data_IF_213631159313
#
_entry.id   IF_213631159313
#
_cell.length_a   1.000
_cell.length_b   1.000
_cell.length_c   1.000
_cell.angle_alpha   90.00
_cell.angle_beta   90.00
_cell.angle_gamma   90.00
#
_symmetry.space_group_name_H-M   'P 1'
#
loop_
_entity.id
_entity.type
_entity.pdbx_description
1 polymer ?
#
# COMPACT_ATOMS: atom_id res chain seq x y z
N UNK A 1 -7.78 -0.05 33.07
CA UNK A 1 -8.61 -0.27 32.07
C UNK A 1 -7.31 -0.36 30.91
N UNK A 2 -7.37 -1.51 30.03
CA UNK A 2 -6.75 -1.67 29.35
C UNK A 2 -7.00 -0.85 27.60
N UNK A 3 -6.38 0.31 27.14
CA UNK A 3 -6.74 1.08 26.35
C UNK A 3 -6.80 0.42 24.83
N UNK A 4 -6.13 -0.14 24.75
CA UNK A 4 -5.65 -1.21 23.29
C UNK A 4 -4.42 -0.23 23.15
N UNK A 5 -4.18 -0.88 21.86
CA UNK A 5 -3.12 0.19 20.83
C UNK A 5 -3.52 0.11 19.39
N UNK A 6 -3.32 0.98 18.64
CA UNK A 6 -3.28 0.98 17.17
C UNK A 6 -1.81 -0.32 16.93
N UNK A 7 -2.36 -1.31 15.86
CA UNK A 7 -1.55 -2.67 15.72
C UNK A 7 -1.12 -2.55 14.28
N UNK A 8 0.06 -3.35 13.93
CA UNK A 8 0.21 -3.75 12.40
C UNK A 8 -0.62 -4.80 11.44
N UNK A 9 -1.12 -4.01 10.80
CA UNK A 9 -2.20 -5.41 9.91
C UNK A 9 -1.48 -6.33 9.52
N UNK A 10 -0.59 -6.15 8.33
CA UNK A 10 0.07 -7.13 7.70
C UNK A 10 1.42 -6.61 6.96
N UNK A 11 2.22 -7.69 6.06
CA UNK A 11 2.99 -7.24 5.63
C UNK A 11 2.45 -8.10 4.06
N UNK A 12 2.86 -7.69 2.81
CA UNK A 12 2.70 -8.43 1.73
C UNK A 12 3.74 -9.09 1.01
N UNK A 13 4.32 -9.60 1.08
CA UNK A 13 5.98 -10.39 0.42
C UNK A 13 5.90 -10.94 -1.26
N UNK A 14 6.51 -9.71 -2.22
CA UNK A 14 6.87 -10.18 -3.50
C UNK A 14 8.08 -10.51 -3.77
N UNK A 15 8.21 -11.66 -4.05
CA UNK A 15 9.71 -12.61 -4.40
C UNK A 15 9.44 -12.60 -5.74
N UNK A 16 10.57 -11.83 -6.52
CA UNK A 16 10.58 -11.99 -8.02
C UNK A 16 11.64 -12.68 -8.37
N UNK A 17 12.77 -13.26 -7.59
CA UNK A 17 13.62 -14.12 -8.32
C UNK A 17 14.51 -13.33 -9.09
N UNK A 18 14.45 -11.85 -8.83
CA UNK A 18 16.15 -11.31 -9.26
C UNK A 18 17.13 -10.98 -8.58
N UNK A 19 18.60 -11.23 -9.19
CA UNK A 19 19.35 -10.99 -8.42
C UNK A 19 19.63 -9.75 -8.22
N UNK A 20 19.83 -8.80 -6.62
CA UNK A 20 20.42 -7.77 -6.36
C UNK A 20 21.62 -6.91 -7.03
N UNK A 21 22.43 -7.87 -7.22
CA UNK A 21 23.76 -7.58 -7.77
C UNK A 21 23.66 -7.45 -9.29
N UNK A 22 22.47 -7.58 -9.99
CA UNK A 22 22.86 -7.79 -11.58
C UNK A 22 21.50 -6.87 -12.05
N UNK A 23 20.79 -6.21 -10.53
CA UNK A 23 20.50 -4.86 -11.22
C UNK A 23 20.86 -3.33 -11.25
N UNK A 24 20.06 -3.06 -12.12
CA UNK A 24 20.88 -1.24 -12.70
C UNK A 24 19.79 -0.33 -12.95
N UNK A 25 19.86 1.03 -12.68
CA UNK A 25 19.43 2.06 -13.08
C UNK A 25 18.13 1.91 -12.37
N UNK A 26 18.10 1.63 -10.47
CA UNK A 26 17.28 1.59 -10.02
C UNK A 26 17.08 3.01 -9.04
N UNK A 27 15.87 2.98 -9.86
CA UNK A 27 14.97 4.55 -9.00
C UNK A 27 13.78 3.93 -8.07
N UNK A 28 13.49 4.93 -7.13
CA UNK A 28 12.07 4.82 -6.17
C UNK A 28 11.37 6.36 -5.90
N UNK A 29 10.55 6.50 -5.84
CA UNK A 29 9.98 7.60 -5.90
C UNK A 29 8.44 7.74 -5.08
N UNK A 30 8.20 8.91 -5.04
CA UNK A 30 6.94 9.11 -4.46
C UNK A 30 6.27 10.37 -4.83
N UNK A 31 5.52 10.55 -6.08
CA UNK A 31 4.73 11.38 -6.76
C UNK A 31 3.87 11.86 -5.65
N UNK A 32 4.48 13.13 -4.65
CA UNK A 32 2.94 13.83 -3.69
C UNK A 32 1.75 14.40 -4.97
N UNK A 33 2.13 14.70 -5.97
CA UNK A 33 1.36 15.63 -6.76
C UNK A 33 0.15 14.76 -7.89
N UNK A 34 0.52 13.30 -7.23
CA UNK A 34 -0.47 12.02 -7.79
C UNK A 34 -0.36 11.23 -6.70
N UNK A 35 -0.40 11.19 -5.73
CA UNK A 35 -0.14 10.18 -4.64
C UNK A 35 0.63 8.57 -5.09
N UNK A 36 1.10 8.73 -6.04
CA UNK A 36 1.86 7.04 -6.58
C UNK A 36 3.23 7.34 -6.22
N UNK A 37 3.45 6.03 -5.74
CA UNK A 37 4.65 5.38 -5.83
C UNK A 37 5.20 4.56 -6.93
N UNK A 38 6.32 4.99 -7.14
CA UNK A 38 7.48 4.09 -8.03
C UNK A 38 8.01 3.80 -7.81
N UNK A 39 8.45 2.62 -8.31
CA UNK A 39 9.68 1.79 -8.72
C UNK A 39 9.98 1.25 -10.09
N UNK A 40 11.07 2.05 -10.26
CA UNK A 40 11.87 0.93 -11.86
C UNK A 40 13.18 1.09 -11.57
N UNK A 41 13.58 -0.24 -12.53
CA UNK A 41 15.10 -0.88 -12.50
C UNK A 41 15.29 -1.69 -13.97
N UNK A 42 16.22 -1.74 -14.02
CA UNK A 42 16.64 -3.08 -15.19
C UNK A 42 17.23 -4.06 -14.66
N UNK A 43 16.98 -5.23 -15.09
CA UNK A 43 17.33 -6.46 -15.05
C UNK A 43 17.43 -7.71 -16.09
N UNK A 44 18.28 -8.27 -16.19
CA UNK A 44 18.38 -8.74 -17.26
C UNK A 44 18.45 -7.83 -19.08
N UNK A 45 18.37 -6.76 -19.67
CA UNK A 45 17.96 -6.35 -20.31
C UNK A 45 16.21 -6.34 -20.56
N UNK A 46 15.55 -6.19 -19.44
CA UNK A 46 14.67 -5.85 -19.25
C UNK A 46 14.37 -4.66 -17.57
N UNK A 47 13.45 -3.47 -18.52
CA UNK A 47 12.88 -2.58 -17.71
C UNK A 47 11.71 -2.76 -17.43
N UNK A 48 11.70 -3.31 -15.59
CA UNK A 48 10.66 -3.22 -14.87
C UNK A 48 10.02 -1.67 -14.11
N UNK A 49 8.98 -1.83 -13.81
CA UNK A 49 8.23 -0.89 -13.34
C UNK A 49 7.54 -1.09 -12.57
N UNK A 50 7.24 -0.58 -10.67
CA UNK A 50 5.80 -1.00 -10.31
C UNK A 50 5.54 0.77 -10.12
N UNK A 51 3.86 0.57 -10.11
CA UNK A 51 2.72 1.37 -9.69
C UNK A 51 2.48 1.39 -8.51
N UNK A 52 2.22 2.30 -7.43
CA UNK A 52 1.45 1.65 -6.07
C UNK A 52 0.70 3.04 -5.93
N UNK A 53 -0.86 2.58 -5.90
CA UNK A 53 -1.81 3.47 -5.29
C UNK A 53 -2.86 3.20 -4.52
N UNK A 54 -3.46 4.08 -3.29
CA UNK A 54 -4.11 3.58 -2.65
C UNK A 54 -5.62 4.72 -2.81
N UNK A 55 -6.42 4.02 -3.46
CA UNK A 55 -7.96 4.95 -4.44
C UNK A 55 -9.15 4.77 -3.27
N UNK A 56 -8.79 5.80 -2.84
CA UNK A 56 -10.02 6.47 -2.15
C UNK A 56 -11.81 6.10 -2.07
N UNK A 57 -11.93 6.89 -4.14
CA UNK A 57 -13.04 5.83 -4.28
C UNK A 57 -13.15 4.87 -4.51
N UNK A 58 -12.22 4.10 -5.05
CA UNK A 58 -12.51 2.63 -4.83
C UNK A 58 -12.42 1.74 -4.23
N UNK A 59 -11.89 2.10 -2.60
CA UNK A 59 -11.43 1.41 -1.49
C UNK A 59 -10.22 0.54 -1.68
N UNK A 60 -9.08 0.32 -2.39
CA UNK A 60 -8.30 0.02 -2.60
C UNK A 60 -6.92 -0.09 -3.16
N UNK A 61 -6.11 -0.62 -2.79
CA UNK A 61 -4.84 -0.14 -2.82
C UNK A 61 -4.60 -1.32 -3.80
N UNK A 62 -3.86 -0.50 -4.91
CA UNK A 62 -3.21 -1.17 -6.14
C UNK A 62 -2.05 -1.07 -6.59
N UNK A 63 -0.95 -2.30 -6.98
CA UNK A 63 0.19 -2.12 -7.50
C UNK A 63 0.35 -2.85 -9.28
N UNK A 64 0.47 -2.13 -9.67
CA UNK A 64 0.86 -2.67 -11.14
C UNK A 64 2.54 -2.59 -11.09
N UNK A 65 2.22 -3.94 -11.79
CA UNK A 65 4.20 -4.51 -12.50
C UNK A 65 3.92 -4.96 -13.75
N UNK A 66 5.10 -4.37 -14.33
CA UNK A 66 5.38 -4.03 -15.50
C UNK A 66 6.57 -4.47 -16.08
N UNK A 67 6.97 -5.35 -17.45
CA UNK A 67 8.26 -5.10 -17.73
C UNK A 67 8.64 -5.01 -19.16
N UNK A 68 9.29 -3.87 -19.77
CA UNK A 68 9.88 -3.63 -21.27
C UNK A 68 9.25 -4.66 -22.83
N UNK A 69 9.74 -6.14 -21.93
CA UNK A 69 9.68 -7.07 -22.98
C UNK A 69 8.87 -7.81 -22.31
N UNK A 70 7.66 -8.45 -23.47
CA UNK A 70 6.43 -9.64 -22.91
C UNK A 70 7.14 -10.55 -22.19
N UNK A 71 6.05 -11.31 -21.61
CA UNK A 71 6.42 -12.57 -20.62
C UNK A 71 7.30 -12.76 -19.70
N UNK A 72 7.47 -11.34 -19.36
CA UNK A 72 9.27 -11.71 -18.22
C UNK A 72 8.88 -11.31 -16.70
N UNK A 73 7.32 -11.16 -16.76
CA UNK A 73 7.03 -10.57 -15.31
C UNK A 73 6.54 -12.35 -14.61
N UNK A 74 7.09 -12.10 -13.91
CA UNK A 74 7.54 -13.34 -12.55
C UNK A 74 6.89 -13.05 -11.12
N UNK A 75 6.38 -13.55 -10.25
CA UNK A 75 7.00 -12.96 -8.91
C UNK A 75 5.89 -14.47 -7.90
N UNK A 76 6.66 -14.60 -6.75
CA UNK A 76 5.68 -14.75 -6.16
C UNK A 76 5.22 -14.50 -4.60
N UNK A 77 3.84 -14.43 -4.56
CA UNK A 77 3.28 -13.12 -3.68
C UNK A 77 3.11 -14.20 -2.27
N UNK A 78 3.29 -13.62 -0.70
CA UNK A 78 3.20 -14.14 0.25
C UNK A 78 2.25 -13.21 1.01
N UNK A 79 1.81 -13.38 2.27
CA UNK A 79 1.30 -12.62 3.36
C UNK A 79 1.94 -13.37 4.57
N UNK A 80 2.36 -11.94 5.70
CA UNK A 80 2.61 -12.49 7.24
C UNK A 80 1.73 -11.25 7.79
N UNK A 81 1.70 -11.40 8.81
CA UNK A 81 1.05 -10.21 10.05
C UNK A 81 2.32 -10.40 11.68
N UNK A 82 2.42 -9.85 12.16
CA UNK A 82 2.38 -9.96 13.62
C UNK A 82 1.55 -10.00 14.65
N UNK A 83 -0.01 -10.22 14.32
CA UNK A 83 -0.70 -11.10 15.04
C UNK A 83 -0.53 -12.83 15.08
N UNK A 84 -0.61 -13.10 16.05
CA UNK A 84 -0.24 -14.99 16.33
C UNK A 84 -1.17 -15.59 15.44
N UNK A 85 -2.41 -15.14 15.77
CA UNK A 85 -3.48 -16.01 15.29
C UNK A 85 -4.15 -15.67 13.66
N UNK A 86 -3.53 -16.00 12.79
CA UNK A 86 -3.37 -16.05 11.27
C UNK A 86 -3.69 -17.25 10.60
N UNK A 87 -4.32 -16.78 9.56
CA UNK A 87 -4.68 -17.91 8.79
C UNK A 87 -4.12 -17.55 6.87
N UNK A 88 -3.36 -17.46 6.18
CA UNK A 88 -3.16 -17.58 4.66
C UNK A 88 -3.78 -18.36 3.87
N UNK A 89 -4.43 -18.43 2.93
CA UNK A 89 -4.84 -19.12 1.75
C UNK A 89 -4.67 -18.71 0.77
N UNK A 90 -4.44 -19.60 -0.54
CA UNK A 90 -4.36 -19.16 -1.74
C UNK A 90 -5.56 -19.83 -2.89
N UNK A 91 -6.00 -19.31 -2.85
CA UNK A 91 -6.99 -19.78 -3.91
C UNK A 91 -6.63 -19.76 -5.59
N UNK A 92 -7.05 -19.60 -6.93
CA UNK A 92 -6.79 -19.60 -8.18
C UNK A 92 -6.03 -18.39 -8.52
N UNK A 93 -6.72 -16.96 -8.64
CA UNK A 93 -6.23 -16.02 -8.58
C UNK A 93 -6.09 -14.65 -7.05
N UNK A 94 -6.08 -15.34 -5.94
CA UNK A 94 -6.61 -14.59 -4.94
C UNK A 94 -5.53 -14.96 -3.79
N UNK A 95 -4.97 -14.25 -3.20
CA UNK A 95 -4.53 -14.55 -1.63
C UNK A 95 -5.41 -13.78 -0.84
N UNK A 96 -5.78 -14.60 0.85
CA UNK A 96 -6.02 -14.11 1.65
C UNK A 96 -5.69 -14.55 3.10
N UNK A 97 -5.24 -13.22 3.73
CA UNK A 97 -4.93 -13.65 5.08
C UNK A 97 -6.01 -13.23 6.43
N UNK A 98 -6.54 -13.98 6.86
CA UNK A 98 -7.65 -13.87 8.08
C UNK A 98 -6.86 -13.76 9.71
N UNK A 99 -7.12 -13.01 10.45
CA UNK A 99 -6.90 -13.28 11.58
C UNK A 99 -7.40 -12.09 12.42
N UNK A 100 -6.86 -12.35 13.75
CA UNK A 100 -8.00 -12.01 15.11
C UNK A 100 -6.83 -11.42 16.34
N UNK A 101 -6.99 -10.16 16.62
CA UNK A 101 -6.42 -9.66 17.43
C UNK A 101 -6.84 -9.63 18.83
N UNK A 102 -5.30 -10.84 19.30
CA UNK A 102 -5.30 -10.85 20.26
C UNK A 102 -5.05 -10.09 21.73
N UNK A 103 -6.23 -10.56 22.57
CA UNK A 103 -6.13 -9.55 23.79
C UNK A 103 -5.52 -10.67 24.67
N UNK A 104 -5.73 -9.63 26.10
CA UNK A 104 -4.94 -10.00 26.90
C UNK A 104 -5.72 -10.84 28.23
N UNK A 105 -7.11 -11.04 27.82
CA UNK A 105 -8.12 -11.89 28.11
C UNK A 105 -9.09 -12.90 26.88
N UNK A 106 -9.01 -13.98 27.21
CA UNK A 106 -9.10 -15.04 26.10
C UNK A 106 -10.94 -15.15 26.17
N UNK A 107 -11.64 -14.57 27.13
CA UNK A 107 -12.82 -14.47 27.05
C UNK A 107 -13.53 -13.39 26.40
N UNK A 108 -12.21 -12.57 26.16
CA UNK A 108 -13.19 -10.88 25.25
C UNK A 108 -12.05 -11.12 24.03
N UNK A 109 -12.37 -11.69 22.76
CA UNK A 109 -11.97 -11.92 21.83
C UNK A 109 -11.65 -10.59 20.81
N UNK A 110 -10.53 -10.00 20.66
CA UNK A 110 -10.59 -9.02 19.53
C UNK A 110 -10.95 -9.05 18.35
N UNK A 111 -10.47 -7.78 17.95
CA UNK A 111 -11.27 -7.33 16.41
C UNK A 111 -10.80 -8.64 15.58
N UNK A 112 -11.86 -9.13 14.47
CA UNK A 112 -11.44 -10.14 13.50
C UNK A 112 -11.01 -9.11 12.35
N UNK A 113 -9.65 -9.38 11.11
CA UNK A 113 -9.90 -8.63 10.07
C UNK A 113 -9.33 -9.74 9.04
N UNK A 114 -9.53 -9.37 7.93
CA UNK A 114 -9.14 -9.80 6.62
C UNK A 114 -8.42 -8.72 5.47
N UNK A 115 -7.13 -9.46 5.16
CA UNK A 115 -6.73 -8.53 4.12
C UNK A 115 -6.90 -9.87 2.67
N UNK A 116 -7.26 -8.77 1.55
CA UNK A 116 -7.52 -10.21 0.23
C UNK A 116 -7.00 -9.50 -1.22
N UNK A 117 -5.65 -9.76 -1.46
CA UNK A 117 -5.28 -9.66 -2.92
C UNK A 117 -6.36 -10.38 -3.94
N UNK A 118 -6.27 -9.74 -5.11
CA UNK A 118 -6.54 -10.19 -6.25
C UNK A 118 -5.88 -9.85 -7.49
N UNK A 119 -5.52 -11.21 -8.40
CA UNK A 119 -4.44 -10.72 -9.31
C UNK A 119 -4.76 -11.02 -10.56
N UNK A 120 -4.74 -9.81 -11.60
CA UNK A 120 -5.25 -9.30 -12.85
C UNK A 120 -3.77 -10.07 -13.50
N UNK A 121 -3.56 -10.68 -14.09
CA UNK A 121 -2.53 -11.30 -15.21
C UNK A 121 -3.02 -10.82 -16.67
N UNK A 122 -1.98 -9.95 -17.35
CA UNK A 122 -2.10 -9.99 -18.68
C UNK A 122 -0.97 -11.28 -19.21
N UNK A 123 -1.74 -11.82 -19.88
CA UNK A 123 -0.76 -12.98 -20.35
C UNK A 123 -0.52 -14.28 -18.86
N UNK A 124 0.68 -15.06 -19.65
CA UNK A 124 1.58 -16.19 -18.20
C UNK A 124 -0.08 -16.77 -18.13
N UNK A 125 0.58 -17.16 -16.64
CA UNK A 125 -0.51 -18.13 -15.43
C UNK A 125 -0.11 -17.53 -14.06
N UNK A 126 -1.23 -17.70 -13.55
CA UNK A 126 -1.15 -17.68 -12.41
C UNK A 126 -1.65 -18.92 -11.42
N UNK A 127 -1.47 -19.23 -10.30
CA UNK A 127 -1.50 -20.24 -9.39
C UNK A 127 -1.00 -20.10 -8.17
N UNK A 128 -1.52 -21.45 -7.17
CA UNK A 128 -1.37 -21.47 -6.08
C UNK A 128 0.12 -22.22 -5.73
N UNK A 129 0.93 -22.18 -4.52
CA UNK A 129 2.15 -22.96 -4.52
C UNK A 129 1.18 -24.47 -3.63
N UNK A 130 1.84 -25.80 -3.66
CA UNK A 130 1.71 -26.36 -3.21
C UNK A 130 1.37 -26.34 -1.60
N UNK A 131 1.34 -25.73 -1.05
CA UNK A 131 1.23 -25.81 0.60
C UNK A 131 0.08 -24.89 0.53
N UNK A 132 -0.80 -24.29 -0.51
CA UNK A 132 -2.11 -23.38 -0.57
C UNK A 132 -1.89 -21.81 0.17
N UNK A 133 -0.92 -21.76 0.12
CA UNK A 133 -0.51 -20.79 1.22
C UNK A 133 0.27 -19.08 0.17
N UNK A 134 0.81 -19.29 -0.73
CA UNK A 134 1.66 -18.67 -1.51
C UNK A 134 0.33 -18.44 -3.34
N UNK A 135 0.78 -17.26 -3.93
CA UNK A 135 -0.15 -17.25 -5.63
C UNK A 135 1.48 -17.01 -6.34
N UNK A 136 1.76 -17.53 -6.89
CA UNK A 136 2.75 -17.45 -8.13
C UNK A 136 2.22 -17.02 -9.30
N UNK A 137 2.39 -16.29 -9.73
CA UNK A 137 2.52 -15.18 -11.15
C UNK A 137 3.87 -16.02 -12.22
N UNK A 138 3.96 -16.46 -13.62
CA UNK A 138 4.75 -16.90 -14.32
C UNK A 138 4.35 -16.05 -15.45
N UNK A 139 5.66 -15.44 -16.16
CA UNK A 139 5.38 -15.38 -17.55
C UNK A 139 4.34 -14.23 -18.01
N UNK A 140 4.00 -13.61 -17.32
CA UNK A 140 2.66 -12.57 -17.81
C UNK A 140 3.99 -11.30 -18.21
N UNK A 141 2.77 -10.73 -19.53
CA UNK A 141 3.40 -9.15 -19.58
C UNK A 141 3.01 -8.11 -18.94
N UNK A 142 1.91 -8.20 -17.96
CA UNK A 142 1.78 -6.72 -17.02
C UNK A 142 0.98 -8.44 -15.72
N UNK A 143 1.17 -7.38 -14.92
CA UNK A 143 0.11 -7.64 -13.79
C UNK A 143 -0.46 -6.73 -12.38
N UNK A 144 -1.50 -7.00 -12.28
CA UNK A 144 -2.52 -5.41 -11.75
C UNK A 144 -2.63 -6.64 -10.50
N UNK A 145 -2.59 -6.29 -9.11
CA UNK A 145 -2.56 -6.68 -7.79
C UNK A 145 -3.36 -5.66 -7.29
N UNK A 146 -4.34 -5.94 -6.80
CA UNK A 146 -5.69 -5.24 -6.45
C UNK A 146 -5.79 -5.80 -4.03
N UNK A 147 -5.55 -4.74 -3.82
CA UNK A 147 -5.78 -5.26 -2.11
C UNK A 147 -7.00 -4.49 -1.55
N UNK A 148 -7.45 -5.50 -0.73
CA UNK A 148 -8.93 -4.94 0.13
C UNK A 148 -8.54 -5.27 1.37
N UNK A 149 -8.46 -4.57 2.04
CA UNK A 149 -8.50 -5.02 4.03
C UNK A 149 -9.62 -4.29 4.96
N UNK A 150 -9.99 -4.75 5.70
CA UNK A 150 -11.39 -4.52 6.41
C UNK A 150 -11.24 -5.69 7.72
N UNK A 151 -11.74 -4.62 8.73
CA UNK A 151 -11.83 -5.33 10.25
C UNK A 151 -13.86 -5.24 9.94
N UNK A 152 -14.03 -6.24 11.06
CA UNK A 152 -15.23 -6.35 11.90
C UNK A 152 -15.30 -4.80 13.00
N UNK A 153 -14.55 -3.77 13.00
CA UNK A 153 -14.66 -2.55 13.07
C UNK A 153 -16.09 -1.58 12.49
N UNK A 154 -17.07 -1.22 14.04
CA UNK A 154 -18.07 0.18 13.41
C UNK A 154 -17.74 0.76 14.45
N UNK A 155 -17.71 2.23 14.32
CA UNK A 155 -17.89 3.25 15.16
C UNK A 155 -19.57 3.42 15.73
N UNK A 156 -19.68 2.59 16.70
CA UNK A 156 -21.07 2.47 16.83
C UNK A 156 -21.16 1.44 18.18
N UNK A 157 -21.48 2.74 19.37
CA UNK A 157 -21.61 2.64 21.13
C UNK A 157 -22.93 1.38 20.99
N UNK A 158 -22.64 0.45 22.27
CA UNK A 158 -21.52 0.12 22.98
C UNK A 158 -20.53 -1.03 22.31
N UNK A 159 -21.48 -1.72 21.66
CA UNK A 159 -20.54 -2.79 20.67
C UNK A 159 -19.00 -2.40 19.49
N UNK A 160 -18.84 -1.69 19.37
CA UNK A 160 -18.40 -1.05 18.13
C UNK A 160 -17.62 -2.72 17.09
N UNK A 161 -19.05 -3.27 16.94
CA UNK A 161 -18.20 -4.29 15.97
C UNK A 161 -19.56 -4.61 15.06
N UNK A 162 -19.31 -5.01 13.62
CA UNK A 162 -20.28 -4.55 12.48
C UNK A 162 -20.11 -5.72 11.23
N UNK A 163 -20.01 -5.47 10.61
CA UNK A 163 -19.86 -6.82 9.14
C UNK A 163 -19.11 -7.48 9.50
N UNK A 164 -18.66 -8.82 9.02
CA UNK A 164 -17.55 -8.98 9.05
C UNK A 164 -16.61 -9.17 8.07
N UNK A 165 -15.47 -8.77 8.37
CA UNK A 165 -14.17 -8.64 7.01
C UNK A 165 -14.30 -8.64 5.99
N UNK A 166 -14.81 -10.06 5.60
CA UNK A 166 -14.66 -10.91 4.47
C UNK A 166 -15.20 -10.74 3.14
N UNK A 167 -17.03 -10.57 3.89
CA UNK A 167 -18.38 -9.92 3.35
C UNK A 167 -17.70 -8.49 2.85
N UNK A 168 -16.77 -7.39 3.72
CA UNK A 168 -16.94 -6.13 3.40
C UNK A 168 -15.78 -6.32 2.15
N UNK A 169 -14.79 -7.13 2.67
CA UNK A 169 -14.00 -7.41 1.08
C UNK A 169 -13.58 -7.70 -0.16
N UNK A 170 -15.32 -8.49 0.25
CA UNK A 170 -15.57 -9.51 -1.13
C UNK A 170 -16.78 -8.08 -1.84
N UNK A 171 -17.53 -6.97 -1.70
CA UNK A 171 -18.17 -6.30 -2.07
C UNK A 171 -17.06 -5.17 -2.44
N UNK A 172 -15.94 -5.10 -1.52
CA UNK A 172 -15.09 -3.69 -2.23
C UNK A 172 -14.33 -4.20 -3.47
N UNK A 173 -14.08 -5.27 -3.15
CA UNK A 173 -12.99 -5.99 -4.88
C UNK A 173 -14.00 -6.39 -6.00
N UNK A 174 -15.67 -6.60 -5.58
CA UNK A 174 -16.76 -6.83 -7.01
C UNK A 174 -16.77 -5.56 -7.26
N UNK A 175 -16.89 -4.33 -6.92
CA UNK A 175 -17.48 -2.99 -7.59
C UNK A 175 -15.92 -2.84 -8.48
N UNK A 176 -14.67 -3.28 -8.31
CA UNK A 176 -13.60 -2.98 -9.10
C UNK A 176 -13.02 -3.70 -10.18
N UNK A 177 -13.72 -5.16 -9.84
CA UNK A 177 -13.49 -6.62 -10.74
C UNK A 177 -12.97 -6.25 -12.12
N UNK A 178 -14.37 -5.40 -12.85
CA UNK A 178 -13.81 -5.49 -14.61
C UNK A 178 -13.39 -3.88 -14.86
N UNK A 179 -13.20 -3.06 -13.57
CA UNK A 179 -12.11 -2.19 -13.62
C UNK A 179 -11.13 -2.40 -14.06
N UNK A 180 -10.47 -1.53 -15.61
CA UNK A 180 -8.94 -1.84 -16.14
C UNK A 180 -7.96 -0.86 -14.84
N UNK A 181 -7.00 -0.87 -14.76
CA UNK A 181 -5.44 -0.23 -14.00
C UNK A 181 -6.19 1.12 -14.36
N UNK A 182 -5.35 1.65 -15.76
CA UNK A 182 -5.75 3.02 -16.18
C UNK A 182 -7.45 4.03 -15.42
N UNK A 183 -8.38 2.83 -15.31
CA UNK A 183 -9.63 3.50 -14.75
C UNK A 183 -9.30 3.67 -13.59
N UNK A 184 -8.64 2.82 -12.53
CA UNK A 184 -8.80 3.10 -11.10
C UNK A 184 -7.72 4.00 -10.62
N UNK A 185 -6.53 4.30 -11.64
CA UNK A 185 -5.34 4.75 -11.76
C UNK A 185 -6.01 6.64 -11.82
N UNK A 186 -6.82 6.92 -13.02
CA UNK A 186 -7.74 7.78 -13.14
C UNK A 186 -8.19 8.57 -12.26
N UNK A 187 -9.03 7.46 -11.96
CA UNK A 187 -10.86 8.11 -10.93
C UNK A 187 -9.88 8.35 -9.45
N UNK A 188 -8.44 7.34 -9.18
CA UNK A 188 -7.35 8.26 -8.16
C UNK A 188 -6.94 9.20 -8.20
N UNK A 189 -6.22 9.58 -9.16
CA UNK A 189 -5.80 11.10 -9.83
C UNK A 189 -6.70 12.25 -9.60
N UNK A 190 -7.80 11.95 -10.41
CA UNK A 190 -8.50 12.87 -9.94
C UNK A 190 -9.49 13.21 -8.93
N UNK A 191 -9.04 12.12 -8.12
CA UNK A 191 -10.27 12.69 -6.34
C UNK A 191 -8.97 12.73 -5.78
N UNK A 192 -7.72 13.01 -5.67
CA UNK A 192 -6.53 13.29 -5.45
C UNK A 192 -6.45 14.73 -5.23
N UNK A 193 -6.20 15.03 -6.78
CA UNK A 193 -5.56 15.96 -7.09
C UNK A 193 -6.80 17.23 -6.62
N UNK A 194 -8.09 16.90 -7.38
CA UNK A 194 -9.30 18.07 -6.54
C UNK A 194 -9.19 18.62 -4.97
N UNK A 195 -8.61 18.02 -4.34
CA UNK A 195 -7.96 18.07 -2.84
C UNK A 195 -6.63 18.56 -3.02
N UNK A 196 -5.39 17.73 -3.76
CA UNK A 196 -4.06 18.49 -3.34
C UNK A 196 -3.64 19.82 -4.08
N UNK A 197 -4.49 20.31 -5.31
CA UNK A 197 -3.80 21.18 -5.61
C UNK A 197 -4.83 22.30 -5.37
N UNK A 198 -5.60 22.38 -4.42
CA UNK A 198 -6.20 23.74 -3.87
C UNK A 198 -4.81 25.11 -3.49
N UNK A 199 -3.47 23.92 -3.11
CA UNK A 199 -2.44 24.75 -2.51
C UNK A 199 -1.46 24.63 -3.59
N UNK A 200 -1.10 25.92 -4.08
CA UNK A 200 0.39 25.97 -4.51
C UNK A 200 1.51 26.88 -3.72
N UNK A 201 2.48 26.44 -3.16
CA UNK A 201 3.19 27.03 -2.62
C UNK A 201 4.64 27.39 -3.19
N UNK A 202 5.04 28.85 -3.33
CA UNK A 202 6.11 29.07 -4.37
C UNK A 202 7.37 29.79 -3.36
N UNK A 203 8.11 29.47 -3.05
CA UNK A 203 9.50 30.44 -2.28
C UNK A 203 10.38 30.62 -3.06
N UNK A 204 10.16 30.91 -4.66
CA UNK A 204 11.30 31.13 -5.48
C UNK A 204 11.86 29.76 -5.76
N UNK A 205 13.34 29.89 -6.79
CA UNK A 205 13.94 28.84 -6.99
C UNK A 205 14.21 27.76 -6.47
N UNK A 206 13.87 26.76 -7.42
CA UNK A 206 14.18 25.07 -6.62
C UNK A 206 15.67 24.79 -7.14
N UNK A 207 16.49 24.35 -6.33
CA UNK A 207 17.85 23.85 -6.34
C UNK A 207 18.01 22.21 -5.80
N UNK A 208 18.89 21.83 -6.44
CA UNK A 208 19.81 20.66 -6.25
C UNK A 208 17.97 19.05 -6.55
N UNK A 209 17.32 19.22 -7.30
CA UNK A 209 16.14 19.01 -8.28
C UNK A 209 15.83 17.06 -8.54
N UNK A 210 17.90 17.03 -8.91
CA UNK A 210 18.11 16.05 -9.43
C UNK A 210 18.77 14.79 -8.40
N UNK A 211 19.14 15.43 -7.06
CA UNK A 211 19.87 14.65 -6.12
C UNK A 211 18.29 14.07 -5.34
N UNK A 212 19.15 12.46 -4.69
CA UNK A 212 17.82 12.17 -3.95
C UNK A 212 17.13 12.73 -2.65
N UNK A 213 16.19 12.35 -2.22
CA UNK A 213 15.71 13.22 -1.30
C UNK A 213 16.54 13.27 0.48
N UNK A 214 17.07 12.15 0.32
CA UNK A 214 18.19 12.11 1.49
C UNK A 214 19.42 12.64 1.50
N UNK A 215 19.88 12.66 0.40
CA UNK A 215 21.25 13.60 0.22
C UNK A 215 20.79 15.13 0.20
N UNK A 216 19.88 15.36 -0.29
CA UNK A 216 18.95 16.95 -0.05
C UNK A 216 18.97 17.40 1.51
N UNK A 217 18.50 16.51 1.67
CA UNK A 217 18.50 16.71 3.68
C UNK A 217 19.43 16.91 3.80
N UNK A 218 20.81 16.00 3.89
CA UNK A 218 21.57 16.15 4.66
C UNK A 218 22.39 17.47 3.62
N UNK A 219 22.49 17.58 2.61
CA UNK A 219 22.94 18.67 2.52
C UNK A 219 22.20 19.88 3.25
N UNK A 220 20.87 20.23 2.92
CA UNK A 220 20.30 21.30 3.71
C UNK A 220 20.51 21.33 5.64
N UNK A 221 20.46 20.39 5.81
CA UNK A 221 21.48 20.31 7.25
C UNK A 221 22.56 21.23 7.48
N UNK A 222 23.56 21.83 6.32
CA UNK A 222 24.66 22.19 6.21
C UNK A 222 24.25 23.51 6.40
N UNK A 223 23.20 23.97 4.95
CA UNK A 223 23.80 25.24 4.66
C UNK A 223 21.78 25.83 4.26
N UNK A 224 20.91 25.24 4.59
CA UNK A 224 19.75 25.57 4.56
C UNK A 224 19.13 26.79 3.22
N UNK A 225 19.70 26.08 2.02
CA UNK A 225 19.64 26.63 1.07
C UNK A 225 18.95 26.03 -0.29
N UNK A 226 18.12 25.29 -0.25
CA UNK A 226 17.22 24.63 -0.82
C UNK A 226 15.71 24.78 -0.24
N UNK A 227 14.99 25.40 -1.10
CA UNK A 227 13.56 26.47 -1.00
C UNK A 227 12.86 25.27 -1.27
N UNK A 228 13.38 24.47 -2.38
CA UNK A 228 12.65 23.12 -3.05
C UNK A 228 12.10 22.60 -1.68
N UNK A 229 13.13 22.13 -1.33
CA UNK A 229 12.67 20.95 0.16
C UNK A 229 12.05 21.76 0.90
N UNK A 230 11.90 23.10 1.06
CA UNK A 230 11.43 23.33 2.04
C UNK A 230 9.81 23.45 1.69
N UNK A 231 9.45 23.86 0.37
CA UNK A 231 8.02 23.52 -0.23
C UNK A 231 7.95 21.98 -0.63
N UNK A 232 8.50 21.37 -0.79
CA UNK A 232 8.30 19.78 -1.01
C UNK A 232 7.82 19.27 0.80
N UNK A 233 8.13 19.85 1.82
CA UNK A 233 8.03 19.34 3.30
C UNK A 233 6.78 20.49 3.66
N UNK A 234 6.30 21.09 3.26
CA UNK A 234 4.84 21.75 3.22
C UNK A 234 3.72 20.77 2.85
N UNK A 235 4.34 20.42 1.23
CA UNK A 235 2.86 19.61 0.62
C UNK A 235 3.12 18.85 1.11
N UNK A 236 4.38 17.96 1.82
CA UNK A 236 3.91 16.72 2.20
C UNK A 236 2.99 16.41 3.04
N UNK A 237 2.87 17.41 4.07
CA UNK A 237 2.19 17.08 5.29
C UNK A 237 0.83 17.67 4.85
N UNK A 238 0.49 18.06 3.92
CA UNK A 238 -0.83 17.88 2.91
C UNK A 238 -1.17 16.81 2.35
N UNK A 239 -0.31 16.16 1.63
CA UNK A 239 -0.10 14.86 1.45
C UNK A 239 -0.54 13.57 2.26
N UNK A 240 0.05 13.72 3.50
CA UNK A 240 0.22 13.15 4.76
C UNK A 240 -1.36 13.00 5.08
N UNK A 241 -1.77 14.25 5.58
CA UNK A 241 -3.32 14.51 5.84
C UNK A 241 -4.18 13.96 4.95
N UNK A 242 -4.19 14.19 3.09
CA UNK A 242 -5.57 13.30 2.59
C UNK A 242 -4.85 12.04 2.04
N UNK A 243 -3.50 11.48 2.62
CA UNK A 243 -4.11 9.75 2.97
C UNK A 243 -3.94 9.25 4.04
N UNK A 244 -4.07 9.94 5.33
CA UNK A 244 -4.60 9.33 6.36
C UNK A 244 -6.09 10.00 7.05
N UNK A 245 -6.51 10.88 6.74
CA UNK A 245 -8.01 11.34 7.10
C UNK A 245 -8.41 11.71 6.06
N UNK A 246 -9.54 11.15 5.27
CA UNK A 246 -10.33 10.85 4.80
C UNK A 246 -11.99 11.29 5.36
N UNK A 247 -12.80 12.17 4.82
CA UNK A 247 -14.40 11.90 5.00
C UNK A 247 -14.75 10.11 5.81
N UNK A 248 -14.90 10.02 6.62
CA UNK A 248 -15.76 8.53 6.60
C UNK A 248 -14.57 7.80 7.24
N UNK A 249 -13.63 8.32 7.24
CA UNK A 249 -12.42 6.82 7.68
C UNK A 249 -12.33 7.98 9.75
N UNK A 250 -11.83 6.99 10.21
CA UNK A 250 -10.89 7.30 11.73
C UNK A 250 -10.03 8.90 11.45
N UNK A 251 -9.91 9.68 12.22
CA UNK A 251 -9.16 10.75 12.51
C UNK A 251 -7.80 10.08 12.63
N UNK A 252 -6.42 10.22 11.63
CA UNK A 252 -5.16 10.71 12.11
C UNK A 252 -4.62 10.46 13.32
N UNK A 253 -4.05 9.17 13.64
CA UNK A 253 -3.29 8.92 15.15
C UNK A 253 -1.94 9.98 14.93
N UNK A 254 -1.16 9.43 16.31
CA UNK A 254 0.80 9.75 16.36
C UNK A 254 1.51 9.20 15.24
N UNK A 255 0.88 8.31 14.33
CA UNK A 255 1.47 7.86 13.04
C UNK A 255 0.93 8.07 12.04
N UNK A 256 -0.77 8.54 11.76
CA UNK A 256 -1.59 8.86 10.74
C UNK A 256 -1.90 7.35 10.67
N UNK A 257 -1.59 6.62 9.73
CA UNK A 257 -1.94 5.47 9.83
C UNK A 257 -1.22 4.31 9.93
N UNK A 258 0.48 5.04 9.58
CA UNK A 258 1.50 4.11 9.12
C UNK A 258 2.13 2.95 10.62
N UNK A 259 1.72 2.36 11.01
CA UNK A 259 2.31 1.42 11.68
C UNK A 259 2.84 0.36 11.91
N UNK A 260 4.25 -0.19 11.87
CA UNK A 260 4.51 -1.98 11.56
C UNK A 260 5.21 -2.17 12.79
N UNK A 261 4.32 -2.19 14.46
CA UNK A 261 4.60 -2.70 15.76
C UNK A 261 2.89 -2.49 16.22
N UNK A 262 2.87 -3.98 16.96
CA UNK A 262 1.64 -4.28 18.32
C UNK A 262 1.62 -3.87 19.46
N UNK A 263 2.82 -2.63 19.28
CA UNK A 263 3.29 -2.09 20.50
C UNK A 263 3.79 -0.61 19.92
N UNK A 264 3.45 -0.03 19.69
CA UNK A 264 3.91 1.49 18.90
C UNK A 264 4.30 2.34 20.32
N UNK A 265 4.95 3.10 20.21
CA UNK A 265 5.44 4.07 21.17
C UNK A 265 3.95 4.94 21.06
N UNK A 266 3.58 5.21 22.76
CA UNK A 266 2.36 5.81 23.32
C UNK A 266 1.25 5.02 22.85
N UNK A 267 1.11 3.91 22.64
CA UNK A 267 0.23 3.38 21.68
C UNK A 267 -0.39 3.46 20.20
N UNK A 268 0.51 4.45 19.80
CA UNK A 268 -0.13 5.24 18.54
C UNK A 268 -1.43 5.85 18.39
N UNK A 269 -1.94 6.47 20.14
CA UNK A 269 -3.17 6.95 20.16
C UNK A 269 -3.20 8.08 19.50
#
# INVERSE_FOLDING_TARGET
>A
PDFGAYQSFCDAHFEFGHDPNAVTNYRRELDIGSAIATVSYTFRDVDYKREYFCSYPDRVLVMRLTGSKGKHVSFTLGASSRHKDIKVTAGENELILKGQVTTGNKKQPGMIFEGRWKIQAEGGGVSKNDTGDKIIVKNADAVTVIFAAATNYKLEYPNYKGDPPDKRNKLTLEKVRTKSFQTMRSTHIKDYTGIFNRVALHLGKTSRIELPTDERLAAYKKSRDDRGLEMLLFQYGRYLMIASSRPGTMPANLQGLWNNSNKPPWNCD
#
